data_IF_343382082992
#
_entry.id   IF_343382082992
#
_cell.length_a   1.000
_cell.length_b   1.000
_cell.length_c   1.000
_cell.angle_alpha   90.00
_cell.angle_beta   90.00
_cell.angle_gamma   90.00
#
_symmetry.space_group_name_H-M   'P 1'
#
loop_
_entity.id
_entity.type
_entity.pdbx_description
1 polymer ?
#
# COMPACT_ATOMS: atom_id res chain seq x y z
N UNK A 1 0.13 -14.11 24.18
CA UNK A 1 1.90 -13.00 24.47
C UNK A 1 1.73 -12.36 23.21
N UNK A 2 1.85 -10.76 23.69
CA UNK A 2 1.70 -10.07 22.05
C UNK A 2 2.81 -9.45 21.75
N UNK A 3 3.10 -8.95 20.17
CA UNK A 3 4.27 -9.45 19.55
C UNK A 3 4.27 -8.53 18.63
N UNK A 4 5.16 -7.73 18.14
CA UNK A 4 5.44 -6.77 16.81
C UNK A 4 6.40 -7.32 16.08
N UNK A 5 6.16 -7.06 14.75
CA UNK A 5 7.56 -7.49 13.90
C UNK A 5 7.15 -6.26 12.83
N UNK A 6 8.18 -5.88 13.00
CA UNK A 6 8.70 -4.93 12.04
C UNK A 6 8.94 -5.01 10.53
N UNK A 7 8.69 -5.74 9.59
CA UNK A 7 8.61 -6.42 8.10
C UNK A 7 9.47 -5.80 7.44
N UNK A 8 9.50 -4.10 7.52
CA UNK A 8 9.85 -3.57 6.60
C UNK A 8 9.52 -1.69 7.25
N UNK A 9 10.46 -0.87 7.19
CA UNK A 9 10.45 0.04 7.23
C UNK A 9 11.49 1.32 6.64
N UNK A 10 10.84 2.02 5.55
CA UNK A 10 11.57 3.00 4.89
C UNK A 10 10.81 3.35 3.79
N UNK A 11 11.14 3.76 2.77
CA UNK A 11 10.68 4.51 1.87
C UNK A 11 10.39 3.51 0.42
N UNK A 12 10.68 2.39 0.69
CA UNK A 12 10.50 1.33 -0.23
C UNK A 12 9.02 0.68 -0.20
N UNK A 13 8.89 0.88 1.36
CA UNK A 13 7.52 -0.14 1.89
C UNK A 13 7.33 -0.30 3.15
N UNK A 14 6.77 0.69 3.75
CA UNK A 14 6.01 0.06 5.30
C UNK A 14 4.96 -1.08 5.37
N UNK A 15 5.90 -2.07 6.57
CA UNK A 15 4.92 -2.94 6.84
C UNK A 15 5.45 -3.51 8.02
N UNK A 16 4.19 -3.71 9.16
CA UNK A 16 4.44 -4.29 10.24
C UNK A 16 3.50 -5.47 10.52
N UNK A 17 3.78 -6.61 11.51
CA UNK A 17 2.68 -7.25 11.97
C UNK A 17 2.49 -7.27 13.40
N UNK A 18 1.21 -7.44 13.85
CA UNK A 18 1.08 -6.64 15.05
C UNK A 18 -0.02 -8.19 16.03
N UNK A 19 0.90 -9.26 16.66
CA UNK A 19 -0.26 -10.33 16.88
C UNK A 19 -0.25 -10.27 18.28
N UNK A 20 -1.52 -11.00 18.28
CA UNK A 20 -1.82 -11.47 19.77
C UNK A 20 -1.76 -12.88 20.14
N UNK A 21 -1.82 -13.74 20.87
CA UNK A 21 -2.27 -15.45 21.17
C UNK A 21 -3.06 -15.60 19.95
N UNK A 22 -4.11 -14.94 19.60
CA UNK A 22 -5.30 -15.31 18.65
C UNK A 22 -5.16 -14.92 17.36
N UNK A 23 -4.84 -13.34 17.53
CA UNK A 23 -5.67 -12.47 16.10
C UNK A 23 -3.75 -12.30 15.39
N UNK A 24 -3.78 -12.07 14.06
CA UNK A 24 -2.75 -11.56 13.41
C UNK A 24 -3.04 -10.67 12.51
N UNK A 25 -2.61 -9.17 12.71
CA UNK A 25 -3.05 -8.54 11.83
C UNK A 25 -1.78 -7.89 11.13
N UNK A 26 -1.60 -7.66 9.99
CA UNK A 26 -0.42 -6.61 9.32
C UNK A 26 -0.93 -5.21 9.01
N UNK A 27 -0.01 -4.67 9.68
CA UNK A 27 -0.29 -2.80 9.37
C UNK A 27 0.78 -2.84 8.05
N UNK A 28 -0.15 -2.00 6.99
CA UNK A 28 -0.09 -1.70 6.06
C UNK A 28 1.15 -3.08 4.84
N UNK A 29 1.03 -2.75 3.43
CA UNK A 29 1.60 -3.75 2.80
C UNK A 29 2.01 -2.80 1.70
N UNK A 30 3.21 -2.75 1.95
CA UNK A 30 3.94 -1.55 1.44
C UNK A 30 4.94 -2.31 0.47
N UNK A 31 5.43 -3.12 0.70
CA UNK A 31 6.37 -4.09 -0.05
C UNK A 31 5.00 -5.20 -1.24
N UNK A 32 5.58 -5.91 -2.26
CA UNK A 32 5.00 -6.49 -3.09
C UNK A 32 4.51 -8.02 -2.07
N UNK A 33 3.55 -8.53 -2.50
CA UNK A 33 3.07 -10.13 -1.84
C UNK A 33 3.92 -10.60 -1.48
N UNK A 34 5.08 -11.11 -2.56
CA UNK A 34 6.49 -11.91 -2.24
C UNK A 34 7.11 -11.68 -1.18
N UNK A 35 7.75 -10.53 -1.31
CA UNK A 35 8.42 -9.85 0.00
C UNK A 35 7.82 -10.11 0.97
N UNK A 36 7.05 -9.57 1.19
CA UNK A 36 5.81 -9.70 2.75
C UNK A 36 5.99 -11.31 2.70
N UNK A 37 5.62 -12.54 2.45
CA UNK A 37 5.65 -13.66 2.82
C UNK A 37 7.10 -14.46 2.85
N UNK A 38 7.71 -13.80 1.92
CA UNK A 38 9.54 -13.77 2.10
C UNK A 38 10.13 -13.42 3.55
N UNK A 39 9.59 -12.30 3.81
CA UNK A 39 10.04 -11.46 5.22
C UNK A 39 9.07 -12.08 6.67
N UNK A 40 8.37 -12.31 6.41
CA UNK A 40 7.45 -12.95 7.78
C UNK A 40 8.06 -14.70 7.60
N UNK A 41 7.67 -15.31 7.00
CA UNK A 41 8.49 -16.86 6.69
C UNK A 41 10.03 -16.64 7.81
N UNK A 42 11.01 -15.71 7.26
CA UNK A 42 11.75 -15.41 7.86
C UNK A 42 12.18 -14.95 9.29
N UNK A 43 10.98 -14.63 10.02
CA UNK A 43 10.91 -14.28 11.17
C UNK A 43 10.02 -15.83 11.81
N UNK A 44 9.98 -16.60 11.45
CA UNK A 44 8.47 -17.55 11.88
C UNK A 44 7.33 -17.38 11.79
N UNK A 45 6.70 -15.82 10.88
CA UNK A 45 5.17 -15.44 11.20
C UNK A 45 4.69 -16.38 9.48
N UNK A 46 3.59 -16.64 9.96
CA UNK A 46 2.59 -17.65 8.68
C UNK A 46 1.89 -16.08 8.35
N UNK A 47 2.43 -16.26 6.79
CA UNK A 47 1.13 -15.26 6.45
C UNK A 47 -0.24 -16.09 6.10
N UNK A 48 -0.44 -16.86 6.16
CA UNK A 48 -1.42 -17.76 5.98
C UNK A 48 -3.05 -17.50 7.42
N UNK A 49 -1.85 -17.41 8.14
CA UNK A 49 -2.02 -17.18 9.47
C UNK A 49 -3.00 -15.45 9.85
N UNK A 50 -2.45 -14.80 8.91
CA UNK A 50 -2.84 -13.01 9.32
C UNK A 50 -4.72 -13.37 9.22
N UNK A 51 -6.09 -12.71 10.04
CA UNK A 51 -6.79 -12.18 10.23
C UNK A 51 -7.52 -11.32 9.47
N UNK A 52 -6.59 -9.81 9.10
CA UNK A 52 -6.94 -8.70 8.73
C UNK A 52 -5.75 -8.41 7.96
N UNK A 53 -5.49 -6.90 7.12
CA UNK A 53 -4.76 -5.94 7.18
C UNK A 53 -5.32 -4.27 7.72
N UNK A 54 -4.35 -4.08 8.01
CA UNK A 54 -4.92 -2.61 8.86
C UNK A 54 -4.22 -1.33 8.06
N UNK A 55 -4.61 -0.34 7.31
CA UNK A 55 -3.97 0.33 6.58
C UNK A 55 -3.94 1.44 6.92
N UNK A 56 -2.57 2.29 7.20
CA UNK A 56 -2.51 3.82 8.01
C UNK A 56 -3.10 4.73 7.18
N UNK A 57 -2.61 4.74 5.78
CA UNK A 57 -3.06 5.52 4.46
C UNK A 57 -2.73 5.16 2.96
N UNK A 58 -2.70 5.98 1.72
CA UNK A 58 -3.06 5.49 0.73
C UNK A 58 -1.55 6.12 -0.45
N UNK A 59 -0.60 6.09 0.58
CA UNK A 59 0.54 6.04 -0.28
C UNK A 59 1.27 4.97 -0.57
N UNK A 60 1.97 4.86 -1.79
CA UNK A 60 2.53 3.71 -2.23
C UNK A 60 3.41 2.73 -1.84
N UNK A 61 4.26 3.16 -0.50
CA UNK A 61 5.06 2.59 -0.16
C UNK A 61 4.18 2.14 1.42
N UNK A 62 2.81 2.18 1.41
CA UNK A 62 1.94 1.44 2.10
C UNK A 62 1.03 0.33 1.65
N UNK A 63 0.53 0.62 -0.13
CA UNK A 63 -0.19 0.17 -0.51
C UNK A 63 0.44 -0.84 -1.37
N UNK A 64 1.25 -0.77 -1.84
CA UNK A 64 1.72 -1.63 -3.10
C UNK A 64 1.75 -2.44 -3.57
N UNK A 65 1.40 -3.90 -2.27
CA UNK A 65 1.56 -5.03 -2.21
C UNK A 65 0.14 -5.33 -2.04
N UNK A 66 -0.40 -4.61 -1.60
CA UNK A 66 -2.13 -4.80 -1.02
C UNK A 66 -3.16 -5.48 -1.85
N UNK A 67 -3.42 -5.36 -2.90
CA UNK A 67 -4.25 -5.61 -3.99
C UNK A 67 -3.87 -7.09 -4.28
N UNK A 68 -2.75 -7.57 -4.57
CA UNK A 68 -2.27 -9.11 -4.58
C UNK A 68 -2.11 -9.97 -2.84
N UNK A 69 -1.97 -9.19 -1.91
CA UNK A 69 -1.80 -9.90 -0.49
C UNK A 69 -3.32 -10.58 -0.12
N UNK A 70 -4.37 -9.15 -0.41
CA UNK A 70 -5.39 -9.35 0.31
C UNK A 70 -6.27 -10.55 -0.35
N UNK A 71 -5.90 -10.12 -2.03
CA UNK A 71 -6.88 -11.61 -3.04
C UNK A 71 -6.27 -12.67 -3.02
N UNK A 72 -5.13 -12.62 -2.45
CA UNK A 72 -4.03 -14.19 -2.14
C UNK A 72 -4.52 -14.63 -0.75
N UNK A 73 -4.84 -14.14 0.42
CA UNK A 73 -5.17 -14.72 1.43
C UNK A 73 -6.82 -14.26 1.73
N UNK A 74 -7.40 -13.82 0.59
CA UNK A 74 -8.79 -13.13 1.34
C UNK A 74 -9.31 -12.58 2.48
N UNK A 75 -8.61 -12.01 2.86
CA UNK A 75 -9.02 -11.58 4.54
C UNK A 75 -9.65 -10.00 4.07
N UNK A 76 -10.25 -9.40 5.46
CA UNK A 76 -10.58 -8.48 4.86
C UNK A 76 -9.48 -7.07 5.02
N UNK A 77 -9.65 -6.11 4.64
CA UNK A 77 -8.94 -4.91 4.57
C UNK A 77 -9.44 -3.75 5.43
N UNK A 78 -9.00 -3.27 6.49
CA UNK A 78 -9.49 -2.17 7.19
C UNK A 78 -8.69 -0.95 6.77
N UNK A 79 -9.86 0.36 6.65
CA UNK A 79 -9.42 1.90 5.54
C UNK A 79 -10.35 2.89 6.71
N UNK A 80 -9.89 3.68 6.61
CA UNK A 80 -10.73 5.22 6.49
C UNK A 80 -11.55 5.16 5.21
N UNK A 81 -12.38 5.37 5.25
CA UNK A 81 -13.68 5.60 4.00
C UNK A 81 -12.68 6.76 3.10
N UNK A 82 -11.98 7.81 3.83
CA UNK A 82 -11.51 8.80 2.65
C UNK A 82 -9.97 8.00 1.88
N UNK A 83 -9.39 7.16 2.56
CA UNK A 83 -8.33 6.56 2.38
C UNK A 83 -8.22 5.56 1.28
N UNK A 84 -9.39 4.69 1.71
CA UNK A 84 -9.51 3.69 0.11
C UNK A 84 -10.21 4.49 -0.81
N UNK A 85 -11.27 5.71 -0.97
CA UNK A 85 -11.40 6.04 -1.82
C UNK A 85 -10.49 7.08 -2.72
N UNK A 86 -9.61 7.40 -2.06
CA UNK A 86 -8.31 7.63 -2.54
C UNK A 86 -7.43 6.65 -3.09
N UNK A 87 -7.28 5.55 -2.63
CA UNK A 87 -6.26 4.60 -3.19
C UNK A 87 -7.69 3.76 -4.33
N UNK A 88 -8.64 3.81 -4.03
CA UNK A 88 -9.42 3.21 -5.61
C UNK A 88 -8.93 4.15 -6.72
N UNK A 89 -9.24 5.41 -6.77
CA UNK A 89 -8.92 6.58 -7.59
C UNK A 89 -7.25 6.72 -7.90
N UNK A 90 -6.09 5.97 -7.74
CA UNK A 90 -5.05 5.98 -7.83
C UNK A 90 -4.97 4.53 -8.54
N UNK A 91 -5.74 3.35 -8.32
CA UNK A 91 -6.03 1.83 -8.68
C UNK A 91 -6.76 1.78 -10.55
N UNK A 92 -7.54 2.66 -10.22
CA UNK A 92 -7.94 3.10 -11.28
C UNK A 92 -8.53 4.70 -11.71
N UNK A 93 -6.87 5.53 -12.30
CA UNK A 93 -6.51 6.64 -12.95
C UNK A 93 -8.06 7.07 -14.09
N UNK A 94 -8.80 7.54 -13.63
CA UNK A 94 -9.47 8.04 -15.02
C UNK A 94 -8.50 8.78 -16.27
N UNK A 95 -8.25 7.78 -17.14
CA UNK A 95 -7.84 7.61 -18.29
C UNK A 95 -8.65 9.30 -18.87
N UNK A 96 -8.38 10.71 -18.99
CA UNK A 96 -8.61 11.55 -19.51
C UNK A 96 -8.22 11.12 -21.55
N UNK A 97 -8.97 10.30 -21.89
CA UNK A 97 -8.82 9.94 -23.18
C UNK A 97 -8.35 10.84 -24.01
N UNK A 98 -7.01 10.61 -24.46
CA UNK A 98 -5.95 11.82 -25.00
C UNK A 98 -7.22 12.01 -26.71
N UNK A 99 -6.88 13.42 -27.10
CA UNK A 99 -7.73 13.48 -28.16
C UNK A 99 -6.74 12.49 -29.25
N UNK A 100 -5.59 11.92 -29.82
CA UNK A 100 -5.18 10.97 -29.95
C UNK A 100 -6.04 9.56 -30.15
N UNK A 101 -5.97 9.36 -28.73
CA UNK A 101 -6.85 7.92 -28.21
C UNK A 101 -8.48 8.41 -28.67
N UNK A 102 -8.76 9.55 -28.72
CA UNK A 102 -10.56 9.41 -29.42
C UNK A 102 -10.82 9.32 -30.82
N UNK A 103 -9.40 10.12 -31.12
CA UNK A 103 -9.26 9.72 -33.10
C UNK A 103 -9.65 8.43 -33.22
N UNK A 104 -8.08 7.11 -32.54
CA UNK A 104 -8.02 6.03 -33.11
C UNK A 104 -9.32 5.12 -32.32
N UNK A 105 -9.96 5.56 -31.10
CA UNK A 105 -11.54 5.12 -31.02
C UNK A 105 -12.79 5.55 -31.91
N UNK A 106 -12.91 6.59 -32.37
CA UNK A 106 -14.28 7.12 -33.27
C UNK A 106 -13.28 6.46 -34.70
N UNK A 107 -12.39 6.16 -35.18
CA UNK A 107 -12.03 5.49 -36.51
C UNK A 107 -12.28 4.24 -36.76
N UNK A 108 -12.27 3.37 -35.25
CA UNK A 108 -12.30 2.10 -34.92
C UNK A 108 -13.64 1.74 -35.20
N UNK A 109 -14.81 2.79 -34.17
CA UNK A 109 -15.71 2.67 -34.09
C UNK A 109 -16.72 2.77 -35.64
N UNK A 110 -16.25 3.45 -36.20
CA UNK A 110 -16.81 3.74 -37.43
C UNK A 110 -16.02 2.34 -38.73
N UNK A 111 -15.18 2.18 -38.26
CA UNK A 111 -14.80 0.40 -39.49
C UNK A 111 -15.47 -0.62 -38.84
N UNK A 112 -15.76 -0.36 -37.78
CA UNK A 112 -16.42 -1.41 -37.20
C UNK A 112 -18.37 -1.34 -37.20
N UNK A 113 -18.86 -0.36 -37.43
CA UNK A 113 -20.26 0.21 -38.59
C UNK A 113 -20.52 -0.15 -39.68
N UNK A 114 -18.90 0.14 -40.45
CA UNK A 114 -18.75 -0.39 -41.64
C UNK A 114 -18.63 -1.59 -42.23
N UNK A 115 -18.18 -2.33 -41.11
CA UNK A 115 -18.00 -3.89 -41.50
C UNK A 115 -18.80 -4.77 -41.06
N UNK A 116 -19.99 -4.38 -39.78
CA UNK A 116 -21.09 -4.34 -39.72
C UNK A 116 -22.39 -4.51 -40.56
N UNK A 117 -22.64 -3.16 -41.78
CA UNK A 117 -22.93 -2.80 -42.70
C UNK A 117 -22.98 -3.55 -44.01
N UNK A 118 -21.41 -3.92 -43.70
CA UNK A 118 -21.50 -4.40 -45.18
C UNK A 118 -21.52 -5.98 -45.09
N UNK A 119 -21.26 -7.12 -43.60
CA UNK A 119 -21.86 -8.20 -43.58
C UNK A 119 -23.57 -8.01 -43.51
N UNK A 120 -24.19 -7.46 -43.02
CA UNK A 120 -25.58 -6.99 -43.00
C UNK A 120 -26.52 -6.95 -44.86
N UNK A 121 -25.31 -6.23 -45.26
CA UNK A 121 -25.70 -6.31 -46.95
C UNK A 121 -25.52 -7.81 -47.79
N UNK A 122 -24.56 -8.44 -47.21
CA UNK A 122 -24.27 -9.44 -47.66
C UNK A 122 -25.40 -10.60 -47.11
N UNK A 123 -25.29 -10.55 -45.88
CA UNK A 123 -26.78 -11.06 -45.20
C UNK A 123 -27.96 -11.13 -46.02
N UNK A 124 -28.33 -9.68 -46.25
CA UNK A 124 -29.36 -9.59 -46.83
C UNK A 124 -29.11 -9.79 -48.66
N UNK A 125 -28.07 -9.93 -49.46
CA UNK A 125 -28.39 -10.15 -50.73
C UNK A 125 -28.55 -11.58 -50.97
N UNK A 126 -27.24 -12.43 -49.81
CA UNK A 126 -27.15 -13.57 -49.75
C UNK A 126 -29.13 -14.74 -49.52
N UNK A 127 -29.56 -13.53 -48.86
CA UNK A 127 -31.62 -14.14 -48.73
C UNK A 127 -31.80 -13.72 -49.58
N UNK A 128 -31.76 -12.80 -50.74
CA UNK A 128 -32.39 -12.54 -51.85
C UNK A 128 -32.16 -13.43 -53.01
N UNK A 129 -30.79 -13.93 -52.95
CA UNK A 129 -30.32 -14.87 -54.35
C UNK A 129 -30.97 -16.59 -53.75
N UNK A 130 -31.37 -16.91 -52.85
CA UNK A 130 -32.46 -18.24 -52.45
C UNK A 130 -34.20 -17.88 -52.19
N UNK A 131 -34.49 -17.08 -52.49
CA UNK A 131 -35.71 -17.04 -52.80
C UNK A 131 -36.37 -17.65 -54.20
N UNK A 132 -36.42 -18.60 -54.83
CA UNK A 132 -36.44 -19.06 -55.80
C UNK A 132 -36.79 -20.31 -55.79
N UNK A 133 -37.75 -21.49 -54.09
CA UNK A 133 -38.40 -22.44 -54.00
C UNK A 133 -39.50 -22.66 -52.71
N UNK A 134 -40.65 -23.02 -53.09
CA UNK A 134 -41.80 -22.86 -51.72
C UNK A 134 -41.10 -23.62 -50.32
N UNK A 135 -41.74 -22.78 -49.58
CA UNK A 135 -41.19 -23.34 -47.82
C UNK A 135 -42.12 -24.49 -47.85
N UNK A 136 -41.46 -25.72 -47.36
CA UNK A 136 -41.99 -26.99 -46.92
C UNK A 136 -40.84 -27.34 -45.43
N UNK A 137 -41.38 -27.31 -44.42
CA UNK A 137 -41.06 -27.78 -43.24
C UNK A 137 -39.95 -28.45 -42.80
N UNK A 138 -38.98 -27.80 -42.02
CA UNK A 138 -37.62 -29.11 -41.23
C UNK A 138 -37.32 -28.43 -40.17
N UNK A 139 -38.29 -28.84 -38.90
CA UNK A 139 -37.63 -28.97 -37.88
C UNK A 139 -36.25 -29.38 -37.66
N UNK A 140 -35.34 -29.00 -37.24
CA UNK A 140 -34.41 -29.93 -36.06
C UNK A 140 -33.03 -29.36 -35.99
N UNK A 141 -32.55 -28.91 -34.98
CA UNK A 141 -31.46 -28.96 -34.54
C UNK A 141 -30.27 -27.88 -34.12
N UNK A 142 -30.16 -27.41 -32.91
CA UNK A 142 -28.84 -26.89 -32.31
C UNK A 142 -27.61 -26.94 -33.23
N UNK A 143 -26.71 -26.13 -33.31
CA UNK A 143 -25.20 -26.37 -33.15
C UNK A 143 -24.56 -24.76 -32.83
N UNK A 144 -24.47 -24.96 -31.54
CA UNK A 144 -22.74 -24.35 -30.89
C UNK A 144 -22.01 -23.23 -32.23
N UNK A 145 -21.91 -21.69 -30.94
CA UNK A 145 -21.02 -20.95 -31.65
C UNK A 145 -19.78 -20.51 -30.35
N UNK A 146 -18.57 -21.83 -31.15
CA UNK A 146 -17.06 -22.02 -30.12
C UNK A 146 -16.52 -21.69 -31.41
N UNK A 147 -16.22 -21.22 -32.17
CA UNK A 147 -14.46 -21.12 -32.85
C UNK A 147 -14.23 -21.03 -33.85
N UNK A 148 -13.90 -19.50 -34.00
CA UNK A 148 -12.93 -19.07 -35.58
C UNK A 148 -12.44 -17.67 -34.97
N UNK A 149 -11.36 -17.62 -33.87
CA UNK A 149 -10.76 -16.33 -33.64
C UNK A 149 -9.09 -17.02 -33.77
N UNK A 150 -8.69 -16.88 -34.70
CA UNK A 150 -6.91 -17.06 -35.37
C UNK A 150 -6.65 -16.54 -36.78
N UNK A 151 -6.01 -16.11 -36.67
CA UNK A 151 -4.76 -15.99 -37.02
C UNK A 151 -5.01 -14.58 -38.20
N UNK A 152 -3.68 -13.11 -38.10
CA UNK A 152 -2.90 -12.67 -38.98
C UNK A 152 -2.24 -11.71 -37.92
N UNK A 153 -0.71 -11.56 -38.31
CA UNK A 153 0.30 -11.04 -37.85
C UNK A 153 0.41 -9.91 -38.03
N UNK A 154 0.97 -8.88 -37.03
CA UNK A 154 1.75 -7.84 -37.21
C UNK A 154 2.76 -7.63 -36.26
N UNK A 155 3.83 -7.34 -36.43
CA UNK A 155 5.13 -6.35 -35.54
C UNK A 155 5.00 -5.11 -35.03
N UNK A 156 5.32 -5.13 -33.87
CA UNK A 156 5.57 -3.70 -33.57
C UNK A 156 6.70 -3.31 -33.65
N UNK A 157 6.91 -1.91 -34.37
CA UNK A 157 7.94 -1.22 -34.27
C UNK A 157 8.35 -0.53 -32.75
N UNK A 158 9.74 -1.11 -32.66
CA UNK A 158 10.68 -0.37 -31.17
C UNK A 158 10.67 1.40 -31.51
N UNK A 159 10.17 1.98 -30.85
CA UNK A 159 10.25 3.48 -30.25
C UNK A 159 11.35 3.50 -28.95
N UNK A 160 12.36 4.30 -28.82
CA UNK A 160 13.74 4.26 -28.06
C UNK A 160 13.25 4.91 -26.67
N UNK A 161 14.09 4.18 -25.65
CA UNK A 161 13.62 4.15 -24.06
C UNK A 161 13.95 5.93 -24.19
N UNK A 162 13.21 6.66 -23.35
CA UNK A 162 13.40 7.63 -22.15
C UNK A 162 14.41 7.53 -21.47
N UNK A 163 15.83 8.08 -20.89
CA UNK A 163 16.62 7.92 -20.15
C UNK A 163 16.16 7.79 -18.52
N UNK A 164 16.28 6.93 -17.75
CA UNK A 164 15.55 7.26 -16.29
C UNK A 164 16.04 8.08 -15.69
N UNK A 165 14.95 8.75 -15.61
CA UNK A 165 15.03 9.78 -14.12
C UNK A 165 15.53 8.98 -12.68
N UNK A 166 16.31 10.14 -12.31
CA UNK A 166 17.30 9.62 -10.85
C UNK A 166 16.13 9.31 -10.16
N UNK A 167 16.95 8.39 -9.41
CA UNK A 167 16.07 7.61 -8.56
C UNK A 167 15.13 8.23 -7.62
N UNK A 168 13.93 8.41 -7.70
CA UNK A 168 12.87 8.84 -7.05
C UNK A 168 12.21 8.11 -5.55
N UNK A 169 12.58 8.55 -4.36
CA UNK A 169 12.49 7.81 -3.65
C UNK A 169 10.64 7.76 -3.06
N UNK A 170 9.82 6.81 -2.83
CA UNK A 170 8.50 6.76 -3.01
C UNK A 170 7.99 7.68 -1.74
N UNK A 171 8.57 8.18 -0.78
CA UNK A 171 8.24 8.98 -0.01
C UNK A 171 7.90 10.78 -0.78
N UNK A 172 8.33 10.71 -1.81
CA UNK A 172 8.20 11.54 -2.63
C UNK A 172 7.24 11.82 -3.71
N UNK A 173 7.15 10.98 -4.27
CA UNK A 173 5.92 11.01 -5.01
C UNK A 173 4.60 9.87 -5.30
N UNK A 174 3.84 10.00 -4.21
CA UNK A 174 2.68 8.45 -4.38
C UNK A 174 2.26 8.63 -5.07
N UNK A 175 1.78 9.19 -6.44
CA UNK A 175 1.01 8.86 -7.59
C UNK A 175 1.60 8.10 -8.85
N UNK A 176 3.31 7.70 -8.98
CA UNK A 176 3.63 7.62 -10.03
C UNK A 176 4.14 6.03 -9.49
N UNK A 177 4.05 5.82 -8.49
CA UNK A 177 4.89 4.45 -8.13
C UNK A 177 3.53 3.08 -8.43
N UNK A 178 2.92 3.52 -8.00
CA UNK A 178 1.60 2.27 -7.83
C UNK A 178 1.75 1.64 -8.80
N UNK A 179 1.27 2.02 -10.05
CA UNK A 179 0.65 1.37 -11.28
C UNK A 179 1.93 0.54 -11.87
N UNK A 180 3.28 0.95 -11.69
CA UNK A 180 4.31 -0.21 -12.18
C UNK A 180 4.77 -1.43 -11.41
N UNK A 181 4.68 -1.46 -10.06
CA UNK A 181 4.40 -2.58 -9.15
C UNK A 181 3.77 -3.63 -9.35
N UNK A 182 2.98 -3.58 -10.03
CA UNK A 182 1.12 -4.30 -10.21
C UNK A 182 1.88 -5.38 -11.23
N UNK A 183 2.54 -5.33 -12.05
CA UNK A 183 2.29 -5.92 -13.64
C UNK A 183 3.78 -6.35 -13.50
N UNK A 184 4.91 -6.42 -12.76
CA UNK A 184 6.21 -7.66 -12.98
C UNK A 184 6.49 -7.81 -11.54
N UNK A 185 5.37 -8.19 -10.54
CA UNK A 185 5.80 -8.57 -8.82
C UNK A 185 4.40 -9.55 -8.64
N UNK A 186 3.99 -9.79 -10.20
CA UNK A 186 2.71 -11.20 -9.28
C UNK A 186 3.78 -12.20 -8.84
N UNK A 187 3.08 -12.75 -7.91
CA UNK A 187 3.49 -13.93 -7.30
C UNK A 187 3.00 -15.03 -8.08
N UNK A 188 4.05 -15.88 -8.32
CA UNK A 188 3.80 -17.34 -9.21
C UNK A 188 2.98 -18.07 -9.13
N UNK A 189 2.78 -18.36 -7.63
CA UNK A 189 1.64 -19.45 -6.55
C UNK A 189 0.61 -18.49 -6.69
N UNK A 190 -0.07 -17.59 -7.53
CA UNK A 190 -1.00 -17.14 -8.06
C UNK A 190 -2.22 -17.65 -8.83
N UNK A 191 -3.26 -17.72 -8.57
CA UNK A 191 -4.20 -18.61 -9.48
C UNK A 191 -4.41 -17.82 -10.53
N UNK A 192 -4.84 -18.63 -11.82
CA UNK A 192 -5.06 -17.72 -12.85
C UNK A 192 -6.38 -17.05 -13.10
N UNK A 193 -7.15 -17.22 -11.89
CA UNK A 193 -8.72 -16.26 -11.52
C UNK A 193 -7.90 -15.06 -10.84
N UNK A 194 -7.15 -15.16 -9.74
CA UNK A 194 -6.62 -14.35 -9.01
C UNK A 194 -5.73 -13.47 -9.95
N UNK A 195 -5.16 -13.56 -10.80
CA UNK A 195 -4.40 -12.69 -12.22
C UNK A 195 -5.30 -12.31 -12.93
N UNK A 196 -6.19 -13.09 -13.26
CA UNK A 196 -7.60 -11.82 -14.10
C UNK A 196 -8.18 -11.34 -13.36
N UNK A 197 -8.36 -11.36 -12.60
CA UNK A 197 -9.55 -10.48 -11.63
C UNK A 197 -8.71 -8.82 -11.22
N UNK A 198 -7.53 -9.36 -10.88
CA UNK A 198 -6.06 -8.09 -11.07
C UNK A 198 -6.05 -6.91 -12.18
N UNK A 199 -6.47 -8.24 -13.31
CA UNK A 199 -6.46 -7.42 -14.80
C UNK A 199 -7.37 -6.25 -15.18
N UNK A 200 -8.55 -7.10 -14.30
CA UNK A 200 -9.86 -6.68 -15.02
C UNK A 200 -10.33 -5.23 -13.82
N UNK A 201 -10.07 -5.46 -12.48
CA UNK A 201 -10.15 -4.53 -11.60
C UNK A 201 -9.14 -4.69 -10.48
N UNK A 202 -8.30 -3.56 -10.74
CA UNK A 202 -7.04 -3.54 -10.07
C UNK A 202 -7.45 -2.80 -8.20
N UNK A 203 -8.51 -2.24 -8.49
CA UNK A 203 -9.08 -2.05 -7.53
C UNK A 203 -9.55 -2.91 -5.81
N UNK A 204 -10.39 -4.16 -6.82
CA UNK A 204 -11.40 -5.33 -6.29
C UNK A 204 -10.21 -5.69 -4.87
N UNK A 205 -11.36 -5.46 -4.00
CA UNK A 205 -10.64 -6.20 -2.62
C UNK A 205 -11.84 -7.33 -2.23
N UNK A 206 -11.17 -8.43 -1.31
CA UNK A 206 -12.16 -9.40 -0.88
C UNK A 206 -13.39 -8.71 0.29
N UNK A 207 -12.94 -8.49 0.62
CA UNK A 207 -13.95 -7.80 1.84
C UNK A 207 -13.15 -6.20 2.73
N UNK A 208 -13.88 -5.64 2.50
CA UNK A 208 -13.55 -3.69 3.02
C UNK A 208 -13.96 -3.69 4.32
N UNK A 209 -13.17 -3.50 4.95
CA UNK A 209 -14.42 -3.15 6.51
C UNK A 209 -13.54 -1.16 7.00
N UNK A 210 -14.50 -0.17 7.32
CA UNK A 210 -14.42 0.96 7.67
C UNK A 210 -14.14 1.34 8.95
N UNK A 211 -12.95 1.57 9.48
CA UNK A 211 -12.75 2.54 10.63
C UNK A 211 -12.89 4.06 10.39
N UNK A 212 -13.03 4.83 11.71
CA UNK A 212 -12.62 6.51 12.01
C UNK A 212 -11.68 6.66 12.75
N UNK A 213 -11.02 7.74 12.89
CA UNK A 213 -10.31 8.12 13.91
C UNK A 213 -10.65 8.54 15.33
N UNK A 214 -9.97 8.23 16.24
CA UNK A 214 -10.94 8.46 18.15
C UNK A 214 -11.86 7.32 17.88
N UNK A 215 -12.32 6.64 17.32
CA UNK A 215 -13.21 5.32 17.52
C UNK A 215 -13.05 3.82 17.33
N UNK A 216 -12.84 3.30 18.71
CA UNK A 216 -12.02 2.34 18.78
C UNK A 216 -12.66 1.26 18.07
N UNK A 217 -11.87 -0.18 17.61
CA UNK A 217 -12.76 -1.23 16.66
C UNK A 217 -11.23 -2.45 17.13
N UNK A 218 -12.58 -3.60 17.11
CA UNK A 218 -11.49 -4.65 17.38
C UNK A 218 -11.07 -5.57 16.49
N UNK A 219 -10.49 -6.27 16.08
CA UNK A 219 -10.14 -7.19 15.31
C UNK A 219 -9.49 -8.34 16.44
N UNK A 220 -10.62 -9.49 16.06
CA UNK A 220 -10.30 -10.14 16.93
C UNK A 220 -10.33 -9.93 18.63
N UNK A 221 -9.14 -10.04 18.90
CA UNK A 221 -8.99 -10.22 20.89
C UNK A 221 -8.13 -9.04 20.65
N UNK A 222 -7.81 -8.44 19.39
CA UNK A 222 -6.86 -7.13 19.93
C UNK A 222 -8.03 -5.52 19.50
N UNK A 223 -7.87 -4.65 20.63
CA UNK A 223 -8.90 -3.30 20.52
C UNK A 223 -7.54 -2.53 19.91
N UNK A 224 -8.19 -1.85 18.84
CA UNK A 224 -7.32 -0.61 18.30
C UNK A 224 -8.44 0.73 18.38
N UNK A 225 -6.81 1.51 19.17
CA UNK A 225 -7.22 3.22 18.81
C UNK A 225 -6.69 3.61 17.75
N UNK A 226 -7.28 3.91 16.60
CA UNK A 226 -6.51 4.61 15.20
C UNK A 226 -6.83 6.18 16.09
N UNK A 227 -5.91 6.97 15.75
CA UNK A 227 -6.04 8.17 15.68
C UNK A 227 -4.92 9.25 14.47
N UNK A 228 -5.70 10.33 13.87
CA UNK A 228 -5.39 11.59 13.12
C UNK A 228 -4.15 11.60 13.24
N UNK A 229 -2.75 11.63 12.41
CA UNK A 229 -1.50 12.20 11.83
C UNK A 229 -1.18 13.36 11.14
N UNK A 230 -0.41 14.10 10.87
CA UNK A 230 -0.56 15.64 10.13
C UNK A 230 0.27 14.65 9.47
N UNK A 231 -0.28 13.98 8.05
CA UNK A 231 0.46 13.54 6.77
C UNK A 231 -0.18 14.19 5.41
N UNK A 232 0.57 14.19 4.24
CA UNK A 232 -0.08 14.52 3.22
C UNK A 232 -0.57 13.29 2.88
N UNK A 233 -1.59 13.06 3.04
CA UNK A 233 -2.54 11.47 2.69
C UNK A 233 -4.21 12.38 2.81
N UNK A 234 -5.18 11.17 2.75
CA UNK A 234 -6.03 11.44 2.88
C UNK A 234 -6.92 11.54 3.88
N UNK A 235 -6.50 10.70 4.71
CA UNK A 235 -6.86 10.61 6.37
C UNK A 235 -6.17 9.85 6.46
N UNK A 236 -4.87 10.56 6.86
CA UNK A 236 -3.43 9.04 7.69
C UNK A 236 -4.24 8.94 9.23
N UNK A 237 -3.26 7.96 9.62
CA UNK A 237 -3.97 7.72 11.11
C UNK A 237 -2.58 6.79 10.97
N UNK A 238 -2.02 7.02 12.79
CA UNK A 238 -1.46 5.70 13.27
C UNK A 238 -2.13 5.10 14.16
N UNK A 239 -2.07 4.53 14.85
CA UNK A 239 -2.82 3.56 15.73
C UNK A 239 -2.13 3.26 17.26
N UNK A 240 -2.93 2.81 17.95
CA UNK A 240 -2.56 2.18 19.35
C UNK A 240 -3.20 0.74 19.45
N UNK A 241 -2.64 -0.39 19.70
CA UNK A 241 -2.80 -1.47 19.95
C UNK A 241 -2.93 -2.14 21.33
N UNK A 242 -4.27 -2.83 21.73
CA UNK A 242 -4.37 -2.95 23.29
C UNK A 242 -4.61 -4.34 23.07
N UNK A 243 -3.67 -5.86 23.65
CA UNK A 243 -4.42 -6.61 23.86
C UNK A 243 -3.89 -7.33 25.25
N UNK A 244 -4.09 -8.63 26.10
CA UNK A 244 -3.48 -9.07 26.84
C UNK A 244 -2.73 -8.56 27.83
N UNK A 245 -3.48 -7.25 28.53
CA UNK A 245 -2.90 -6.18 29.42
C UNK A 245 -1.48 -5.36 28.53
N UNK A 246 -1.24 -5.20 27.86
CA UNK A 246 -0.14 -4.76 26.69
C UNK A 246 -0.68 -3.78 25.42
N UNK A 247 0.23 -2.47 25.69
CA UNK A 247 0.04 -1.39 24.59
C UNK A 247 0.58 -1.03 23.75
N UNK A 248 0.57 -1.31 22.22
CA UNK A 248 1.65 -1.01 21.70
C UNK A 248 1.45 0.13 20.80
N UNK A 249 1.98 1.38 20.88
CA UNK A 249 1.83 2.75 19.69
C UNK A 249 2.44 2.38 18.36
N UNK A 250 1.71 2.86 17.63
CA UNK A 250 2.13 2.94 15.93
C UNK A 250 2.21 4.27 15.24
N UNK A 251 3.20 4.97 15.04
CA UNK A 251 3.20 6.18 14.51
C UNK A 251 3.85 6.72 13.48
N UNK A 252 4.24 6.62 12.21
CA UNK A 252 4.74 6.54 10.79
C UNK A 252 4.01 7.68 10.36
N UNK A 253 5.10 8.68 9.45
CA UNK A 253 4.36 9.78 8.68
C UNK A 253 3.36 10.84 9.27
N UNK A 254 4.70 11.71 10.32
CA UNK A 254 4.42 12.23 11.11
C UNK A 254 5.30 13.65 10.71
N UNK A 255 4.62 14.80 10.21
CA UNK A 255 5.00 15.84 10.21
C UNK A 255 5.21 16.82 11.36
N UNK A 256 4.92 16.51 12.42
CA UNK A 256 4.83 16.83 13.81
C UNK A 256 4.20 16.36 14.56
N UNK A 257 4.41 16.48 16.23
CA UNK A 257 3.60 15.31 16.74
C UNK A 257 2.53 17.17 17.75
N UNK A 258 1.34 16.25 17.18
CA UNK A 258 0.48 17.07 18.06
C UNK A 258 -0.12 16.20 19.05
N UNK A 259 -1.20 17.28 19.80
CA UNK A 259 -1.14 17.39 21.38
C UNK A 259 -2.18 15.53 21.15
N UNK A 260 -3.14 15.50 20.23
CA UNK A 260 -3.83 14.13 20.26
C UNK A 260 -2.72 12.96 19.92
N UNK A 261 -1.87 13.19 18.79
CA UNK A 261 -0.53 12.22 19.35
C UNK A 261 -0.12 11.43 20.67
N UNK A 262 -0.07 13.13 21.37
CA UNK A 262 0.75 12.80 22.32
C UNK A 262 -0.15 12.02 23.42
N UNK A 263 -1.91 12.41 23.52
CA UNK A 263 -2.08 11.93 24.47
C UNK A 263 -2.03 10.24 24.07
N UNK A 264 -2.61 10.06 22.78
CA UNK A 264 -2.67 8.32 22.48
C UNK A 264 -1.86 8.05 22.63
N UNK A 265 -0.10 8.05 22.41
CA UNK A 265 1.20 7.43 22.86
C UNK A 265 1.05 7.57 24.23
N UNK A 266 0.62 7.81 25.64
CA UNK A 266 0.87 7.76 26.53
C UNK A 266 0.75 6.45 27.07
N UNK A 267 1.20 5.47 28.13
CA UNK A 267 1.52 4.06 28.40
C UNK A 267 1.06 3.36 27.71
N UNK A 268 2.19 3.02 26.35
CA UNK A 268 2.17 2.55 25.99
C UNK A 268 3.75 1.55 26.41
N UNK A 269 3.88 0.24 26.07
CA UNK A 269 4.62 -1.04 26.82
C UNK A 269 5.94 -0.66 25.82
N UNK A 270 5.34 -1.20 24.17
CA UNK A 270 6.39 -0.35 22.84
C UNK A 270 5.55 0.47 22.08
N UNK A 271 6.29 1.55 21.70
CA UNK A 271 5.93 2.78 20.93
C UNK A 271 7.00 2.65 19.43
N UNK A 272 6.29 2.45 18.64
CA UNK A 272 7.12 2.83 17.22
C UNK A 272 6.72 4.47 16.95
N UNK A 273 7.81 4.74 16.52
CA UNK A 273 7.79 6.18 15.94
C UNK A 273 8.74 6.56 15.05
N UNK A 274 8.26 7.17 13.87
CA UNK A 274 9.08 7.88 13.13
C UNK A 274 10.24 8.47 13.27
N UNK A 275 11.41 8.56 12.54
CA UNK A 275 12.35 9.31 12.66
C UNK A 275 13.14 9.42 11.49
N UNK A 276 12.59 10.45 10.13
CA UNK A 276 12.63 9.84 8.89
C UNK A 276 14.01 10.80 8.27
N UNK A 277 14.34 11.87 9.06
CA UNK A 277 15.35 12.69 8.15
C UNK A 277 16.51 13.20 9.40
N UNK A 278 17.60 13.41 9.37
CA UNK A 278 18.41 14.70 9.66
C UNK A 278 18.69 15.97 9.31
N UNK A 279 18.13 16.87 9.47
CA UNK A 279 17.77 18.53 9.46
C UNK A 279 19.10 18.85 7.99
N UNK A 280 20.67 18.02 8.41
CA UNK A 280 21.51 19.15 7.89
C UNK A 280 22.08 17.95 6.64
N UNK A 281 21.69 17.06 6.82
CA UNK A 281 22.12 16.10 5.43
C UNK A 281 20.27 15.88 4.61
N UNK A 282 19.00 16.53 5.02
CA UNK A 282 18.05 16.41 3.97
C UNK A 282 18.36 18.16 3.54
N UNK A 283 19.06 19.07 4.43
CA UNK A 283 19.52 20.02 3.30
C UNK A 283 20.12 20.43 2.74
N UNK A 284 21.72 19.41 2.57
CA UNK A 284 22.53 19.06 1.90
C UNK A 284 22.25 17.75 0.33
N UNK A 285 21.34 17.15 1.04
CA UNK A 285 20.82 16.33 0.11
C UNK A 285 20.53 16.16 -0.98
N UNK A 286 20.46 15.16 -2.06
CA UNK A 286 20.44 15.23 -3.49
C UNK A 286 18.87 15.52 -4.05
N UNK A 287 18.01 15.43 -3.10
CA UNK A 287 16.76 15.76 -3.23
C UNK A 287 16.30 16.87 -4.13
N UNK A 288 15.34 17.48 -4.88
CA UNK A 288 14.93 18.56 -5.34
C UNK A 288 14.18 19.65 -4.14
N UNK A 289 14.40 21.03 -4.61
CA UNK A 289 13.75 21.62 -3.14
C UNK A 289 12.40 21.56 -3.03
N UNK A 290 11.81 21.39 -3.61
CA UNK A 290 10.00 21.26 -3.35
C UNK A 290 9.88 20.13 -2.43
N UNK A 291 10.73 18.79 -2.98
CA UNK A 291 10.56 17.84 -2.40
C UNK A 291 11.19 17.92 -0.90
N UNK A 292 12.53 19.01 -0.49
CA UNK A 292 13.17 19.02 0.71
C UNK A 292 11.82 19.86 1.39
N UNK A 293 11.08 20.87 0.71
CA UNK A 293 10.02 21.53 1.45
C UNK A 293 8.89 20.64 1.79
N UNK A 294 8.78 19.98 1.04
CA UNK A 294 7.40 18.78 1.84
C UNK A 294 7.94 18.17 3.00
N UNK A 295 8.97 17.42 2.76
CA UNK A 295 9.56 16.68 3.99
C UNK A 295 9.76 17.46 5.00
N UNK A 296 9.82 18.33 4.91
CA UNK A 296 10.36 19.84 6.39
C UNK A 296 8.77 20.32 6.77
N UNK A 297 7.56 20.30 5.64
CA UNK A 297 6.81 20.82 6.33
C UNK A 297 5.99 20.06 7.29
N UNK A 298 4.54 20.46 8.10
CA UNK A 298 3.86 20.30 8.88
C UNK A 298 3.11 19.21 8.50
N UNK A 299 3.24 18.66 7.12
CA UNK A 299 2.50 17.66 6.71
C UNK A 299 2.89 16.43 5.94
N UNK A 300 4.66 16.71 6.30
CA UNK A 300 5.76 15.79 5.87
C UNK A 300 5.95 14.88 6.48
N UNK A 301 7.13 14.60 6.94
CA UNK A 301 7.86 13.52 7.95
C UNK A 301 8.82 14.29 9.40
N UNK A 302 8.95 13.41 10.69
CA UNK A 302 9.34 13.39 11.78
C UNK A 302 11.16 13.86 11.27
N UNK A 303 11.60 14.67 11.85
CA UNK A 303 12.80 14.85 11.76
C UNK A 303 13.54 13.90 12.93
N UNK A 304 14.56 13.45 13.15
CA UNK A 304 15.50 13.10 14.56
C UNK A 304 15.23 14.17 15.57
N UNK A 305 15.62 14.88 15.22
CA UNK A 305 15.15 16.52 16.41
C UNK A 305 13.99 16.21 16.52
N UNK A 306 13.37 16.70 15.80
CA UNK A 306 11.84 16.55 16.33
C UNK A 306 11.20 15.43 17.07
N UNK A 307 11.49 14.12 16.62
CA UNK A 307 11.13 12.76 17.42
C UNK A 307 12.20 12.74 19.13
N UNK A 308 13.23 12.97 19.29
CA UNK A 308 13.58 13.55 19.93
C UNK A 308 13.09 14.63 21.42
N UNK A 309 12.57 15.79 20.50
CA UNK A 309 11.81 16.78 21.56
C UNK A 309 10.59 16.07 21.95
N UNK A 310 10.35 15.13 21.45
CA UNK A 310 8.95 14.67 21.91
C UNK A 310 9.58 13.78 22.90
N UNK A 311 10.54 12.69 22.71
CA UNK A 311 10.96 11.79 23.98
C UNK A 311 11.16 12.51 25.25
N UNK A 312 12.09 13.81 24.84
CA UNK A 312 12.28 14.44 26.01
C UNK A 312 11.07 15.15 27.10
N UNK A 313 10.44 16.00 25.93
CA UNK A 313 9.14 16.68 26.76
C UNK A 313 8.15 16.15 27.14
N UNK A 314 7.52 14.97 26.50
CA UNK A 314 5.99 14.81 26.32
C UNK A 314 5.83 13.55 26.29
N UNK A 315 6.76 12.55 26.04
CA UNK A 315 7.01 11.07 26.25
C UNK A 315 6.52 10.84 27.84
N UNK A 316 5.77 9.84 28.21
CA UNK A 316 5.41 9.11 29.58
C UNK A 316 7.04 8.70 30.44
N UNK A 317 7.65 7.88 29.24
CA UNK A 317 9.07 7.26 29.66
C UNK A 317 8.47 5.70 29.74
N UNK A 318 7.25 5.12 29.80
CA UNK A 318 6.41 4.25 30.15
C UNK A 318 7.46 3.01 29.33
N UNK A 319 7.40 3.13 28.09
CA UNK A 319 7.97 2.16 27.17
C UNK A 319 9.00 1.48 27.49
N UNK A 320 8.94 -0.24 27.36
CA UNK A 320 10.19 -1.20 27.32
C UNK A 320 10.82 -0.94 26.22
N UNK A 321 10.53 -0.56 25.23
CA UNK A 321 11.11 -0.96 23.60
C UNK A 321 10.43 1.34 22.96
N UNK A 322 12.01 1.46 22.60
CA UNK A 322 11.51 2.75 21.25
C UNK A 322 11.73 2.35 20.09
N UNK A 323 11.10 1.95 19.23
CA UNK A 323 11.69 1.54 17.80
C UNK A 323 11.33 2.80 16.97
N UNK A 324 12.35 3.19 16.72
CA UNK A 324 12.41 4.08 15.45
C UNK A 324 12.18 3.90 14.16
N UNK A 325 11.54 4.59 13.26
CA UNK A 325 10.79 3.31 12.31
C UNK A 325 11.04 4.87 11.00
N UNK A 326 10.78 4.19 9.78
CA UNK A 326 10.56 4.98 8.61
C UNK A 326 11.64 5.88 8.29
N UNK A 327 12.82 5.29 8.94
CA UNK A 327 14.32 6.49 8.26
C UNK A 327 14.18 6.81 6.80
N UNK A 328 14.22 7.19 6.09
CA UNK A 328 15.84 7.97 5.22
C UNK A 328 16.39 7.28 4.71
N UNK A 329 16.41 6.55 3.19
CA UNK A 329 17.71 6.06 2.70
C UNK A 329 19.09 7.43 2.36
N UNK A 330 18.42 8.04 2.38
CA UNK A 330 19.33 9.23 1.53
C UNK A 330 19.45 10.47 2.52
N UNK A 331 18.65 10.83 3.25
CA UNK A 331 18.71 12.13 4.30
C UNK A 331 18.62 11.50 5.71
N UNK A 332 19.17 10.46 6.08
CA UNK A 332 19.34 10.13 7.33
C UNK A 332 20.59 9.27 7.67
N UNK A 333 20.79 8.74 8.79
CA UNK A 333 22.19 7.76 9.41
C UNK A 333 20.79 7.32 10.65
N UNK A 334 21.21 6.02 10.47
CA UNK A 334 20.72 5.28 11.34
C UNK A 334 21.12 5.40 12.89
N UNK A 335 22.24 5.68 12.78
CA UNK A 335 23.15 6.36 14.07
C UNK A 335 22.62 7.50 14.61
N UNK A 336 22.56 8.16 13.55
CA UNK A 336 21.91 9.66 14.05
C UNK A 336 20.65 9.72 14.83
N UNK A 337 19.75 8.72 14.00
CA UNK A 337 18.47 8.60 14.77
C UNK A 337 18.36 8.16 15.84
N UNK A 338 19.29 7.14 16.53
CA UNK A 338 19.68 5.72 17.74
C UNK A 338 19.99 7.23 18.41
N UNK A 339 21.56 7.87 18.27
CA UNK A 339 21.70 8.58 19.04
C UNK A 339 21.04 9.74 19.44
N UNK A 340 19.98 10.61 18.92
CA UNK A 340 19.52 11.86 19.34
C UNK A 340 18.34 11.01 20.21
N UNK A 341 17.62 9.95 19.74
CA UNK A 341 16.59 9.25 20.94
C UNK A 341 17.20 8.92 22.24
N UNK A 342 18.26 8.18 22.12
CA UNK A 342 19.23 7.52 23.33
C UNK A 342 19.72 8.98 24.29
N UNK A 343 19.89 10.25 23.46
CA UNK A 343 19.94 11.30 24.51
C UNK A 343 19.08 11.81 24.71
N UNK A 344 17.91 12.07 23.85
CA UNK A 344 17.06 12.59 24.47
C UNK A 344 15.99 11.88 25.64
N UNK A 345 16.52 10.11 25.68
CA UNK A 345 16.18 9.10 26.61
C UNK A 345 16.78 9.22 27.98
N UNK A 346 18.18 9.90 27.77
CA UNK A 346 19.09 9.48 28.83
C UNK A 346 19.16 9.79 30.25
N UNK A 347 18.22 11.30 30.38
CA UNK A 347 17.88 12.22 31.00
C UNK A 347 16.54 11.42 31.99
N UNK A 348 16.31 10.17 31.66
CA UNK A 348 15.36 9.47 32.83
C UNK A 348 15.92 8.41 33.13
N UNK A 349 15.90 8.07 34.39
CA UNK A 349 16.43 7.04 34.82
C UNK A 349 15.44 5.94 34.85
N UNK A 350 14.31 5.52 34.30
CA UNK A 350 13.35 4.08 34.45
C UNK A 350 14.08 2.94 34.84
N UNK A 351 13.99 2.54 36.05
CA UNK A 351 14.28 1.15 36.30
C UNK A 351 14.00 0.05 35.28
N UNK A 352 13.40 0.04 34.34
CA UNK A 352 13.44 -0.55 32.96
C UNK A 352 13.99 -0.35 32.32
N UNK A 353 14.55 0.44 31.61
CA UNK A 353 15.63 0.73 30.92
C UNK A 353 15.04 1.37 29.40
N UNK A 354 14.22 2.23 28.69
CA UNK A 354 14.01 2.16 27.39
C UNK A 354 15.05 1.71 26.47
N UNK A 355 14.37 0.89 26.04
CA UNK A 355 15.54 -0.14 24.64
C UNK A 355 15.47 0.67 23.38
N UNK A 356 16.20 1.26 22.83
CA UNK A 356 15.92 2.08 21.60
C UNK A 356 16.32 1.16 20.76
N UNK A 357 15.56 0.53 19.94
CA UNK A 357 16.31 -0.24 18.48
C UNK A 357 15.85 0.22 17.35
N UNK A 358 16.20 0.21 16.45
CA UNK A 358 16.19 0.53 14.34
C UNK A 358 15.20 -0.54 13.97
N UNK A 359 14.05 0.32 12.90
CA UNK A 359 13.35 -0.73 12.31
C UNK A 359 14.04 -0.97 10.72
N UNK A 360 14.91 -2.36 10.49
CA UNK A 360 15.63 -2.17 9.18
C UNK A 360 14.71 -1.61 8.19
N UNK A 361 15.43 -1.33 6.76
CA UNK A 361 14.88 -1.08 5.58
C UNK A 361 14.98 -2.07 5.07
N UNK A 362 16.13 -3.47 5.06
CA UNK A 362 15.98 -4.33 4.03
C UNK A 362 15.44 -5.65 4.64
N UNK A 363 15.33 -5.68 6.08
CA UNK A 363 15.56 -6.99 6.71
C UNK A 363 14.38 -6.92 7.86
N UNK A 364 13.59 -7.95 8.24
CA UNK A 364 12.43 -8.08 9.42
C UNK A 364 13.45 -8.06 10.71
N UNK A 365 12.68 -6.82 11.44
CA UNK A 365 13.62 -7.07 12.77
C UNK A 365 12.94 -8.36 13.56
N UNK A 366 13.78 -8.77 14.16
CA UNK A 366 13.32 -9.58 15.59
C UNK A 366 11.82 -9.12 15.85
N UNK A 367 11.11 -10.21 16.50
CA UNK A 367 9.77 -9.92 16.77
C UNK A 367 9.66 -9.63 18.48
N UNK A 368 9.10 -8.85 18.74
CA UNK A 368 9.34 -7.99 20.14
C UNK A 368 8.06 -8.35 21.06
N UNK A 369 8.38 -10.11 21.39
CA UNK A 369 7.28 -10.38 22.35
C UNK A 369 7.24 -10.09 24.13
N UNK A 370 6.32 -9.54 24.16
CA UNK A 370 5.90 -8.82 25.97
C UNK A 370 4.57 -9.91 26.50
#
# INVERSE_FOLDING_TARGET
>A
MMRMTVLASGSKGNSAVIASSRTRILVDAGLSCRELMRRMAAVGEDAYALDAILITHEHADHVSGLPVMARKLGIPVYFTEATHRAWVRQMTPRTTMSYKQWLEKTAREKQERLEAQALAHQIAVEASETDDQPLENFLANDIDVDAAARTSPFHPIEIPANPPSPGIDATTDPGGALIAATQDDLCDDLSTETKKSLREDPSYLPAVEYFRAGRHLAIGDIDILPFTIPHDAADPCGFVFSAEGLRFGYATDLGYVPENVKLALKNCDVLLLESNHDLEMLRDGPYPWSVKQRVLSRVGHLSNTAAAEFLTRDYDGGARYVVLAHLSESNNMPELARLAAEQALGDRLSLLGNRVLLAPQSDPMESLCL
#
